data_IF_480476161660
#
_entry.id   IF_480476161660
#
_cell.length_a   1.000
_cell.length_b   1.000
_cell.length_c   1.000
_cell.angle_alpha   90.00
_cell.angle_beta   90.00
_cell.angle_gamma   90.00
#
_symmetry.space_group_name_H-M   'P 1'
#
loop_
_entity.id
_entity.type
_entity.pdbx_description
1 polymer ?
#
# COMPACT_ATOMS: atom_id res chain seq x y z
N UNK A 1 27.01 -10.84 7.10
CA UNK A 1 26.21 -10.06 7.30
C UNK A 1 25.00 -10.23 8.11
N UNK A 2 24.37 -9.25 8.01
CA UNK A 2 22.91 -9.75 8.76
C UNK A 2 22.06 -9.72 7.68
N UNK A 3 21.00 -10.40 7.89
CA UNK A 3 19.84 -10.95 6.63
C UNK A 3 19.10 -9.09 7.47
N UNK A 4 18.06 -9.05 5.45
CA UNK A 4 17.33 -7.96 6.15
C UNK A 4 16.21 -8.47 5.88
N UNK A 5 15.12 -8.82 6.55
CA UNK A 5 13.57 -8.66 6.52
C UNK A 5 12.75 -7.91 6.00
N UNK A 6 11.82 -8.09 5.01
CA UNK A 6 11.25 -6.34 4.96
C UNK A 6 9.48 -7.89 4.77
N UNK A 7 8.73 -6.59 5.82
CA UNK A 7 7.37 -7.25 5.24
C UNK A 7 6.60 -6.62 4.21
N UNK A 8 6.65 -7.33 3.39
CA UNK A 8 5.47 -6.75 2.11
C UNK A 8 4.03 -6.56 2.10
N UNK A 9 3.74 -5.51 2.81
CA UNK A 9 2.16 -4.80 2.71
C UNK A 9 1.42 -4.75 1.45
N UNK A 10 2.29 -4.34 -0.17
CA UNK A 10 2.66 -4.07 -0.74
C UNK A 10 0.92 -3.27 -1.26
N UNK A 11 -0.21 -3.61 -1.35
CA UNK A 11 -1.59 -3.10 -2.07
C UNK A 11 -2.47 -3.93 -0.82
N UNK A 12 -2.52 -4.97 0.22
CA UNK A 12 -3.05 -5.70 0.92
C UNK A 12 -4.01 -5.13 2.25
N UNK A 13 -3.58 -3.52 2.44
CA UNK A 13 -4.40 -2.73 2.81
C UNK A 13 -5.90 -2.57 2.36
N UNK A 14 -5.98 -2.72 1.49
CA UNK A 14 -7.63 -2.07 0.43
C UNK A 14 -7.71 -1.02 0.43
N UNK A 15 -6.70 0.02 0.53
CA UNK A 15 -7.26 1.38 0.49
C UNK A 15 -7.47 1.89 1.69
N UNK A 16 -7.34 1.00 2.87
CA UNK A 16 -7.36 1.50 4.44
C UNK A 16 -6.34 1.71 5.42
N UNK A 17 -6.71 2.62 5.77
CA UNK A 17 -5.60 3.51 6.44
C UNK A 17 -5.31 2.38 8.15
N UNK A 18 -6.48 2.11 8.23
CA UNK A 18 -6.58 0.99 9.78
C UNK A 18 -5.97 -0.76 9.57
N UNK A 19 -6.63 -0.68 8.40
CA UNK A 19 -5.61 -2.40 8.00
C UNK A 19 -4.28 -2.02 7.71
N UNK A 20 -4.06 -1.00 7.08
CA UNK A 20 -2.59 -0.66 6.84
C UNK A 20 -1.90 -0.59 8.17
N UNK A 21 -2.32 0.48 8.82
CA UNK A 21 -1.66 0.21 10.68
C UNK A 21 -1.75 -1.22 11.25
N UNK A 22 -2.93 -1.68 10.94
CA UNK A 22 -2.43 -3.25 11.49
C UNK A 22 -1.51 -4.23 11.36
N UNK A 23 -1.39 -4.25 9.87
CA UNK A 23 -0.59 -5.24 9.12
C UNK A 23 1.19 -5.01 9.32
N UNK A 24 1.21 -3.02 9.77
CA UNK A 24 2.18 -2.60 10.13
C UNK A 24 3.11 -2.88 11.41
N UNK A 25 2.19 -2.74 12.06
CA UNK A 25 2.13 -3.51 13.30
C UNK A 25 2.71 -4.94 13.80
N UNK A 26 1.55 -5.91 12.75
CA UNK A 26 1.92 -7.23 12.11
C UNK A 26 2.95 -7.78 12.15
N UNK A 27 3.95 -6.83 11.22
CA UNK A 27 5.08 -6.98 10.73
C UNK A 27 6.11 -6.90 11.85
N UNK A 28 6.41 -5.30 12.08
CA UNK A 28 7.18 -4.97 13.64
C UNK A 28 6.92 -5.88 14.49
N UNK A 29 5.85 -6.67 14.84
CA UNK A 29 5.68 -7.71 16.06
C UNK A 29 5.96 -8.40 15.65
N UNK A 30 6.50 -9.15 14.38
CA UNK A 30 7.47 -10.35 13.79
C UNK A 30 8.70 -10.40 13.74
N UNK A 31 9.44 -9.38 13.98
CA UNK A 31 10.60 -8.77 14.25
C UNK A 31 10.97 -8.28 12.33
N UNK A 32 10.04 -8.11 11.64
CA UNK A 32 10.71 -7.08 10.70
C UNK A 32 11.97 -5.92 10.28
N UNK A 33 12.23 -6.20 9.74
CA UNK A 33 13.74 -4.97 9.64
C UNK A 33 12.99 -3.55 9.18
N UNK A 34 11.78 -3.95 8.05
CA UNK A 34 11.34 -2.90 7.62
C UNK A 34 10.31 -3.12 6.45
N UNK A 35 9.07 -2.02 6.47
CA UNK A 35 7.64 -2.79 5.63
C UNK A 35 7.79 -2.18 4.34
N UNK A 36 7.11 -2.21 3.29
CA UNK A 36 7.58 -1.86 1.93
C UNK A 36 5.87 -1.96 1.24
N UNK A 37 5.27 -0.63 0.93
CA UNK A 37 4.23 -0.56 0.36
C UNK A 37 4.61 -0.78 -1.52
N UNK A 38 2.98 -0.47 -2.11
CA UNK A 38 3.20 -0.80 -3.28
C UNK A 38 2.36 0.56 -4.11
N UNK A 39 2.97 1.89 -4.85
CA UNK A 39 2.68 2.84 -5.05
C UNK A 39 2.44 2.83 -7.05
N UNK A 40 1.04 3.30 -7.69
CA UNK A 40 1.10 3.08 -8.59
C UNK A 40 0.66 4.30 -9.23
N UNK A 41 0.73 5.36 -10.46
CA UNK A 41 0.45 6.17 -11.07
C UNK A 41 -0.60 5.35 -11.74
N UNK A 42 -1.84 4.96 -11.89
CA UNK A 42 -2.18 4.25 -12.77
C UNK A 42 -2.53 4.64 -13.79
N UNK A 43 -2.53 6.20 -14.40
CA UNK A 43 -2.39 5.99 -15.86
C UNK A 43 -1.37 6.06 -16.68
N UNK A 44 -0.18 5.72 -15.94
CA UNK A 44 1.21 5.80 -16.36
C UNK A 44 1.64 4.00 -16.22
N UNK A 45 0.70 3.33 -15.61
CA UNK A 45 1.20 2.20 -15.38
C UNK A 45 0.47 1.12 -16.09
N UNK A 46 -1.24 1.73 -16.63
CA UNK A 46 -2.10 0.48 -17.62
C UNK A 46 -2.38 2.22 -18.67
N UNK A 47 -2.82 1.63 -19.79
CA UNK A 47 -3.69 2.12 -20.67
C UNK A 47 -5.43 2.31 -20.53
N UNK A 48 -5.54 3.61 -21.29
CA UNK A 48 -7.03 3.97 -20.88
C UNK A 48 -8.07 2.77 -21.25
N UNK A 49 -7.29 2.17 -22.21
CA UNK A 49 -8.67 1.22 -22.23
C UNK A 49 -9.07 0.28 -21.77
N UNK A 50 -8.16 -0.06 -21.07
CA UNK A 50 -7.49 -1.19 -19.36
C UNK A 50 -8.39 -0.55 -18.68
N UNK A 51 -7.94 0.35 -18.23
CA UNK A 51 -8.74 1.07 -16.75
C UNK A 51 -9.92 1.29 -17.19
N UNK A 52 -10.67 1.88 -18.55
CA UNK A 52 -12.03 1.60 -18.33
C UNK A 52 -12.45 0.98 -18.88
N UNK A 53 -12.26 -0.59 -18.61
CA UNK A 53 -12.91 -1.86 -18.80
C UNK A 53 -13.58 -2.51 -17.59
N UNK A 54 -14.50 -2.94 -17.78
CA UNK A 54 -15.17 -3.72 -16.84
C UNK A 54 -14.78 -4.31 -15.88
N UNK A 55 -14.74 -3.81 -14.23
CA UNK A 55 -14.24 -4.91 -13.39
C UNK A 55 -15.26 -4.73 -12.04
N UNK A 56 -16.15 -5.64 -11.50
CA UNK A 56 -16.94 -5.63 -10.17
C UNK A 56 -16.33 -6.01 -9.51
N UNK A 57 -16.11 -4.66 -8.53
CA UNK A 57 -15.28 -4.69 -7.05
C UNK A 57 -15.92 -3.64 -6.03
N UNK A 58 -15.44 -3.65 -5.07
CA UNK A 58 -16.10 -2.83 -3.76
C UNK A 58 -15.89 -0.73 -3.92
N UNK A 59 -14.81 -0.74 -4.85
CA UNK A 59 -14.86 0.49 -5.39
C UNK A 59 -15.65 0.75 -6.55
N UNK A 60 -16.21 -0.08 -7.09
CA UNK A 60 -16.82 0.36 -8.15
C UNK A 60 -16.97 -0.56 -9.42
N UNK A 61 -17.28 -0.72 -10.61
CA UNK A 61 -17.41 -1.62 -12.15
C UNK A 61 -16.60 -1.44 -12.72
N UNK A 62 -15.26 -0.52 -12.60
CA UNK A 62 -14.17 -0.57 -13.47
C UNK A 62 -12.72 -0.93 -12.64
N UNK A 63 -12.00 -1.52 -13.91
CA UNK A 63 -10.86 -1.42 -13.11
C UNK A 63 -9.73 -0.10 -12.87
N UNK A 64 -10.11 1.30 -13.18
CA UNK A 64 -9.91 2.15 -12.76
C UNK A 64 -9.94 2.49 -11.48
N UNK A 65 -11.72 2.18 -10.61
CA UNK A 65 -12.00 2.49 -9.66
C UNK A 65 -11.76 1.81 -8.81
N UNK A 66 -11.15 0.51 -8.72
CA UNK A 66 -10.78 -0.18 -8.36
C UNK A 66 -9.20 0.01 -7.62
N UNK A 67 -8.35 0.06 -9.25
CA UNK A 67 -7.21 0.63 -8.91
C UNK A 67 -6.95 1.92 -7.85
N UNK A 68 -7.72 3.08 -8.17
CA UNK A 68 -7.46 4.46 -7.56
C UNK A 68 -8.09 3.79 -6.22
N UNK A 69 -9.10 3.18 -5.70
CA UNK A 69 -9.54 2.63 -4.55
C UNK A 69 -8.32 2.21 -3.31
N UNK A 70 -7.38 1.15 -4.67
CA UNK A 70 -6.55 0.79 -3.70
C UNK A 70 -5.22 1.94 -3.27
N UNK A 71 -4.94 2.82 -4.05
CA UNK A 71 -3.95 3.52 -3.92
C UNK A 71 -4.38 4.92 -2.60
N UNK A 72 -3.18 4.77 -2.08
CA UNK A 72 -2.81 5.99 -0.78
C UNK A 72 -2.01 7.39 -1.93
N UNK A 73 -2.61 8.10 -0.96
CA UNK A 73 -2.66 9.87 -1.48
C UNK A 73 -1.20 10.10 -0.37
N UNK A 74 -0.81 11.49 -0.20
CA UNK A 74 -0.09 11.84 0.73
C UNK A 74 -0.56 12.10 2.26
N UNK A 75 -1.37 12.38 2.46
CA UNK A 75 -2.15 12.58 3.97
C UNK A 75 -2.25 10.78 4.34
N UNK A 76 -2.25 9.73 3.69
CA UNK A 76 -2.20 8.47 3.96
C UNK A 76 -0.90 8.05 4.25
N UNK A 77 0.13 8.47 3.66
CA UNK A 77 1.81 8.16 3.40
C UNK A 77 2.30 8.92 4.64
N UNK A 78 1.73 10.22 4.87
CA UNK A 78 2.01 10.88 5.87
C UNK A 78 1.71 10.33 7.55
N UNK A 79 0.40 9.40 7.43
CA UNK A 79 0.06 8.71 8.68
C UNK A 79 0.85 7.41 8.39
N UNK A 80 0.79 6.94 7.90
CA UNK A 80 2.19 5.59 7.53
C UNK A 80 3.26 6.24 8.14
N UNK A 81 3.83 7.35 7.52
CA UNK A 81 5.33 7.39 8.12
C UNK A 81 5.40 7.98 9.62
N UNK A 82 4.24 8.29 10.12
CA UNK A 82 4.19 9.24 11.77
C UNK A 82 4.29 7.86 12.24
N UNK A 83 3.32 6.54 11.85
CA UNK A 83 2.95 5.38 12.66
C UNK A 83 4.29 4.32 12.58
N UNK A 84 4.77 4.63 11.80
CA UNK A 84 6.22 3.44 11.31
C UNK A 84 7.14 4.05 12.38
N UNK A 85 7.61 5.64 12.44
CA UNK A 85 8.26 6.26 13.61
C UNK A 85 8.03 6.33 14.70
N UNK A 86 6.26 6.06 15.27
CA UNK A 86 6.28 5.76 16.40
C UNK A 86 6.67 4.00 17.05
N UNK A 87 6.38 3.11 16.21
CA UNK A 87 6.83 1.73 16.61
C UNK A 87 8.10 1.57 15.93
N UNK A 88 9.13 2.30 15.66
CA UNK A 88 10.76 2.16 15.30
C UNK A 88 10.63 1.78 13.69
N UNK A 89 10.11 1.41 12.94
CA UNK A 89 10.16 0.37 11.89
C UNK A 89 10.21 1.46 10.83
N UNK A 90 11.40 1.05 9.51
CA UNK A 90 11.47 1.49 8.31
C UNK A 90 10.43 1.42 7.70
N UNK A 91 9.77 2.43 6.57
CA UNK A 91 9.26 2.02 5.71
C UNK A 91 9.52 2.30 4.19
N UNK A 92 9.31 1.98 3.29
CA UNK A 92 9.29 2.74 2.01
C UNK A 92 8.16 1.80 1.16
N UNK A 93 8.73 2.40 -0.49
CA UNK A 93 7.26 2.17 -1.81
C UNK A 93 8.08 2.15 -2.75
N UNK A 94 7.72 0.84 -3.72
CA UNK A 94 7.81 0.66 -4.52
C UNK A 94 7.28 1.88 -6.04
N UNK A 95 7.82 2.37 -6.66
CA UNK A 95 7.11 3.26 -7.54
C UNK A 95 7.02 2.84 -9.02
#
# INVERSE_FOLDING_TARGET
MSIKIIGEIGINHNGDLDIAKNLIKAANDAGADSVKFQKRTIEKVYTSEFLDSDRDSPWGDTQREQKEGLEFGVEEYQEIDNYCKELGISWFASA
#
